data_IF_351256052919
#
_entry.id   IF_351256052919
#
_cell.length_a   1.000
_cell.length_b   1.000
_cell.length_c   1.000
_cell.angle_alpha   90.00
_cell.angle_beta   90.00
_cell.angle_gamma   90.00
#
_symmetry.space_group_name_H-M   'P 1'
#
loop_
_entity.id
_entity.type
_entity.pdbx_description
1 polymer ?
#
# COMPACT_ATOMS: atom_id res chain seq x y z
N UNK A 1 -16.42 7.26 -29.29
CA UNK A 1 -15.36 7.55 -28.50
C UNK A 1 -14.49 6.64 -27.53
N UNK A 2 -15.04 5.61 -27.69
CA UNK A 2 -14.18 3.98 -27.54
C UNK A 2 -13.39 3.07 -28.05
N UNK A 3 -13.03 3.86 -29.29
CA UNK A 3 -12.36 3.11 -30.75
C UNK A 3 -10.70 3.48 -30.34
N UNK A 4 -10.41 4.28 -29.57
CA UNK A 4 -8.48 4.68 -29.73
C UNK A 4 -8.58 4.24 -28.03
N UNK A 5 -9.24 3.94 -27.03
CA UNK A 5 -8.94 3.42 -25.90
C UNK A 5 -8.42 2.53 -25.70
N UNK A 6 -8.52 1.61 -26.54
CA UNK A 6 -7.93 -0.04 -26.17
C UNK A 6 -6.07 -0.01 -27.46
N UNK A 7 -5.83 1.16 -28.64
CA UNK A 7 -4.44 1.06 -29.15
C UNK A 7 -3.73 1.85 -27.91
N UNK A 8 -4.64 3.13 -26.98
CA UNK A 8 -3.84 3.61 -26.38
C UNK A 8 -3.46 2.46 -25.01
N UNK A 9 -4.12 2.05 -24.39
CA UNK A 9 -3.74 0.86 -23.29
C UNK A 9 -2.92 0.02 -23.99
N UNK A 10 -3.04 -0.17 -25.20
CA UNK A 10 -1.80 -1.29 -25.42
C UNK A 10 -0.46 -0.94 -25.80
N UNK A 11 -0.60 0.44 -26.05
CA UNK A 11 0.91 1.40 -26.44
C UNK A 11 1.09 2.22 -24.78
N UNK A 12 0.67 1.74 -24.04
CA UNK A 12 1.39 2.57 -22.63
C UNK A 12 1.48 1.04 -22.40
N UNK A 13 1.21 -0.40 -21.84
CA UNK A 13 1.39 -1.23 -21.37
C UNK A 13 2.44 -2.19 -22.51
N UNK A 14 2.55 -1.79 -23.76
CA UNK A 14 4.30 -1.89 -24.59
C UNK A 14 5.23 -0.78 -23.76
N UNK A 15 4.97 0.37 -23.59
CA UNK A 15 5.94 1.47 -23.41
C UNK A 15 6.19 0.73 -22.02
N UNK A 16 5.16 0.38 -20.67
CA UNK A 16 6.04 -0.21 -19.85
C UNK A 16 6.75 -1.18 -19.49
N UNK A 17 6.06 -1.75 -20.29
CA UNK A 17 6.71 -3.40 -20.72
C UNK A 17 8.37 -3.14 -21.32
N UNK A 18 8.35 -2.26 -22.06
CA UNK A 18 9.71 -1.83 -22.66
C UNK A 18 10.89 -1.47 -22.05
N UNK A 19 10.33 -0.30 -21.23
CA UNK A 19 10.97 0.48 -20.17
C UNK A 19 11.30 -0.30 -19.31
N UNK A 20 10.72 -1.31 -18.33
CA UNK A 20 11.09 -2.46 -17.47
C UNK A 20 12.19 -3.43 -17.66
N UNK A 21 12.03 -4.06 -19.74
CA UNK A 21 13.17 -4.48 -19.90
C UNK A 21 14.21 -3.87 -20.35
N UNK A 22 14.49 -2.34 -20.74
CA UNK A 22 15.75 -2.21 -20.77
C UNK A 22 16.02 -1.43 -19.52
N UNK A 23 15.64 -1.10 -18.93
CA UNK A 23 16.28 -0.75 -17.31
C UNK A 23 16.91 -2.42 -17.02
N UNK A 24 16.17 -3.32 -16.66
CA UNK A 24 16.88 -4.50 -16.12
C UNK A 24 18.05 -5.09 -17.11
N UNK A 25 17.88 -4.56 -18.24
CA UNK A 25 19.06 -5.27 -19.27
C UNK A 25 20.00 -4.32 -19.25
N UNK A 26 20.01 -2.99 -19.07
CA UNK A 26 20.77 -1.85 -18.81
C UNK A 26 21.63 -1.51 -17.29
N UNK A 27 20.69 -2.07 -16.02
CA UNK A 27 21.12 -2.34 -14.95
C UNK A 27 21.02 -3.50 -14.12
N UNK A 28 21.57 -4.73 -15.12
CA UNK A 28 21.43 -5.81 -14.72
C UNK A 28 23.03 -6.09 -13.80
N UNK A 29 24.29 -5.33 -14.28
CA UNK A 29 24.94 -5.33 -12.96
C UNK A 29 24.94 -4.90 -11.91
N UNK A 30 24.64 -3.85 -12.21
CA UNK A 30 24.15 -2.95 -10.81
C UNK A 30 23.32 -3.74 -9.90
N UNK A 31 22.26 -4.26 -10.01
CA UNK A 31 21.23 -5.07 -9.46
C UNK A 31 21.90 -6.28 -8.82
N UNK A 32 22.58 -6.87 -9.65
CA UNK A 32 23.31 -8.22 -8.91
C UNK A 32 24.45 -7.75 -7.86
N UNK A 33 25.26 -6.52 -8.02
CA UNK A 33 26.32 -6.22 -7.64
C UNK A 33 25.25 -5.68 -6.17
N UNK A 34 24.30 -5.01 -6.27
CA UNK A 34 23.82 -4.51 -5.21
C UNK A 34 22.64 -5.45 -3.74
N UNK A 35 22.45 -6.76 -4.71
CA UNK A 35 21.96 -7.78 -4.27
C UNK A 35 23.35 -8.37 -3.23
N UNK A 36 24.43 -8.62 -3.76
CA UNK A 36 25.85 -8.97 -3.60
C UNK A 36 25.70 -8.37 -2.24
N UNK A 37 25.68 -6.98 -1.73
CA UNK A 37 26.02 -6.24 -1.22
C UNK A 37 25.52 -6.36 0.35
N UNK A 38 24.19 -6.67 0.36
CA UNK A 38 23.01 -7.06 1.01
C UNK A 38 23.48 -8.00 2.17
N UNK A 39 24.30 -7.48 3.15
CA UNK A 39 24.28 -8.26 4.40
C UNK A 39 22.90 -8.64 5.11
N UNK A 40 23.09 -9.84 5.65
CA UNK A 40 22.35 -10.79 6.78
C UNK A 40 22.09 -9.59 7.12
N UNK A 41 22.26 -8.76 8.35
CA UNK A 41 21.95 -7.87 9.05
C UNK A 41 21.14 -6.29 8.28
N UNK A 42 21.81 -6.47 7.10
CA UNK A 42 20.91 -5.63 5.98
C UNK A 42 18.90 -6.54 6.34
N UNK A 43 19.19 -7.06 5.52
CA UNK A 43 18.03 -7.98 5.17
C UNK A 43 17.10 -8.08 6.60
N UNK A 44 17.70 -7.99 7.37
CA UNK A 44 16.87 -8.45 8.77
C UNK A 44 16.57 -7.17 9.57
N UNK A 45 17.28 -6.01 9.21
CA UNK A 45 16.85 -4.58 9.04
C UNK A 45 15.23 -4.41 8.23
N UNK A 46 15.35 -4.92 7.41
CA UNK A 46 14.67 -4.02 6.25
C UNK A 46 13.36 -4.71 6.66
N UNK A 47 13.30 -6.34 6.79
CA UNK A 47 12.04 -7.20 7.07
C UNK A 47 11.50 -6.90 8.36
N UNK A 48 12.45 -6.42 8.94
CA UNK A 48 11.64 -6.12 11.02
C UNK A 48 11.23 -4.22 10.59
N UNK A 49 11.78 -3.47 9.66
CA UNK A 49 11.15 -2.13 9.43
C UNK A 49 9.82 -2.47 8.76
N UNK A 50 9.64 -3.32 7.70
CA UNK A 50 8.59 -3.73 6.88
C UNK A 50 7.36 -4.60 8.01
N UNK A 51 7.57 -5.29 8.55
CA UNK A 51 6.69 -6.16 9.79
C UNK A 51 6.33 -4.70 10.78
N UNK A 52 7.13 -3.65 11.52
CA UNK A 52 6.57 -2.93 12.40
C UNK A 52 5.99 -2.42 11.29
N UNK A 53 6.38 -1.69 10.20
CA UNK A 53 5.42 -1.06 9.51
C UNK A 53 3.81 -1.56 9.34
N UNK A 54 3.85 -2.72 9.21
CA UNK A 54 2.29 -3.11 9.24
C UNK A 54 1.68 -3.26 10.67
N UNK A 55 2.53 -3.51 12.52
CA UNK A 55 1.79 -3.28 13.03
C UNK A 55 1.51 -1.79 13.29
N UNK A 56 2.23 -0.83 13.01
CA UNK A 56 1.32 0.63 12.96
C UNK A 56 0.13 0.62 11.91
N UNK A 57 0.39 0.08 10.75
CA UNK A 57 -0.78 0.20 9.81
C UNK A 57 -2.05 -0.11 10.13
N UNK A 58 -2.10 -1.53 11.18
CA UNK A 58 -2.91 -2.37 11.58
C UNK A 58 -3.31 -1.49 13.18
N UNK A 59 -2.65 -0.82 14.30
CA UNK A 59 -2.41 -0.14 15.20
C UNK A 59 -3.80 1.18 15.03
N UNK A 60 -3.46 1.54 13.59
CA UNK A 60 -3.88 2.70 13.19
C UNK A 60 -5.31 2.27 12.84
N UNK A 61 -5.33 1.21 11.82
CA UNK A 61 -7.13 0.75 11.52
C UNK A 61 -7.68 0.23 12.62
N UNK A 62 -7.24 -0.55 13.63
CA UNK A 62 -7.77 -0.99 14.48
C UNK A 62 -8.44 0.23 15.65
N UNK A 63 -7.80 1.56 15.97
CA UNK A 63 -8.17 2.53 16.48
C UNK A 63 -9.39 3.06 15.97
N UNK A 64 -9.90 3.46 14.60
CA UNK A 64 -10.71 3.76 13.36
C UNK A 64 -11.77 3.18 14.27
N UNK A 65 -11.65 1.72 13.52
CA UNK A 65 -12.80 0.86 13.73
C UNK A 65 -13.45 0.75 15.37
N UNK A 66 -12.30 0.76 16.40
CA UNK A 66 -12.47 0.93 18.06
C UNK A 66 -13.53 2.60 18.17
N UNK A 67 -13.37 3.30 17.69
CA UNK A 67 -14.15 4.72 18.02
C UNK A 67 -15.29 4.28 17.48
N UNK A 68 -15.99 3.37 16.48
CA UNK A 68 -17.27 3.14 16.32
C UNK A 68 -18.36 2.52 17.53
N UNK A 69 -17.72 2.14 18.42
CA UNK A 69 -18.28 1.38 19.66
C UNK A 69 -18.01 -0.18 19.67
N UNK A 70 -17.81 -0.59 18.63
CA UNK A 70 -17.94 -2.15 17.85
C UNK A 70 -16.26 -3.40 18.88
N UNK A 71 -16.64 -4.00 19.82
CA UNK A 71 -15.44 -5.07 20.10
C UNK A 71 -15.24 -6.11 19.31
N UNK A 72 -13.79 -5.77 18.49
CA UNK A 72 -13.66 -7.38 17.71
C UNK A 72 -12.39 -7.86 18.89
N UNK A 73 -12.13 -9.13 18.93
CA UNK A 73 -11.09 -10.10 19.33
C UNK A 73 -9.90 -9.85 18.26
N UNK A 74 -8.78 -9.27 19.24
CA UNK A 74 -7.67 -8.50 18.52
C UNK A 74 -7.23 -9.66 17.34
N UNK A 75 -6.90 -11.37 17.73
CA UNK A 75 -6.63 -12.08 16.86
C UNK A 75 -7.10 -12.16 15.62
N UNK A 76 -8.64 -12.12 15.55
CA UNK A 76 -9.46 -12.27 14.39
C UNK A 76 -9.19 -11.02 13.74
N UNK A 77 -9.27 -9.56 14.47
CA UNK A 77 -8.98 -8.47 13.92
C UNK A 77 -7.94 -8.11 13.12
N UNK A 78 -6.64 -8.28 13.26
CA UNK A 78 -5.57 -8.39 12.51
C UNK A 78 -5.75 -9.56 11.53
N UNK A 79 -6.42 -10.88 11.35
CA UNK A 79 -6.32 -11.14 10.10
C UNK A 79 -7.34 -10.90 9.40
N UNK A 80 -8.58 -10.45 9.78
CA UNK A 80 -9.05 -9.54 8.64
C UNK A 80 -8.42 -8.44 7.95
N UNK A 81 -7.72 -7.52 9.03
CA UNK A 81 -6.51 -6.47 8.22
C UNK A 81 -5.92 -7.35 7.12
N UNK A 82 -5.02 -8.07 7.29
CA UNK A 82 -4.20 -8.95 6.80
C UNK A 82 -4.61 -9.28 5.18
N UNK A 83 -6.42 -9.98 5.41
CA UNK A 83 -7.00 -10.36 4.07
C UNK A 83 -7.19 -9.14 3.30
N UNK A 84 -7.51 -7.67 4.02
CA UNK A 84 -7.44 -7.15 2.92
C UNK A 84 -5.95 -6.91 1.78
N UNK A 85 -5.24 -7.32 2.49
CA UNK A 85 -3.92 -7.65 1.35
C UNK A 85 -4.16 -8.50 0.15
N UNK A 86 -4.97 -9.53 0.44
CA UNK A 86 -4.96 -10.78 -0.62
C UNK A 86 -5.41 -10.13 -2.15
N UNK A 87 -6.04 -9.07 -2.04
CA UNK A 87 -6.57 -8.31 -3.03
C UNK A 87 -5.80 -7.04 -3.48
N UNK A 88 -4.76 -7.06 -3.33
CA UNK A 88 -4.15 -5.98 -3.53
C UNK A 88 -3.82 -5.25 -4.77
N UNK A 89 -3.13 -5.95 -5.68
CA UNK A 89 -3.25 -5.97 -6.92
C UNK A 89 -4.62 -5.69 -7.92
N UNK A 90 -5.54 -5.37 -7.23
CA UNK A 90 -6.83 -4.81 -7.97
C UNK A 90 -6.67 -3.21 -7.94
N UNK A 91 -7.24 -2.87 -8.87
CA UNK A 91 -6.85 -1.59 -9.16
C UNK A 91 -7.74 -0.59 -8.65
N UNK A 92 -7.14 0.49 -8.17
CA UNK A 92 -7.94 1.36 -7.13
C UNK A 92 -7.49 0.58 -5.57
N UNK A 93 -7.15 -0.42 -4.75
CA UNK A 93 -6.96 -1.24 -3.91
C UNK A 93 -8.27 -1.49 -3.20
N UNK A 94 -9.45 -1.68 -4.18
CA UNK A 94 -10.13 -2.09 -3.98
C UNK A 94 -10.46 -3.74 -3.34
N UNK A 95 -9.72 -4.42 -3.54
CA UNK A 95 -9.20 -5.35 -2.72
C UNK A 95 -9.38 -5.42 -0.87
N UNK A 96 -9.26 -4.27 -0.53
CA UNK A 96 -8.99 -4.37 0.65
C UNK A 96 -10.41 -4.01 1.18
N UNK A 97 -11.28 -3.79 0.41
CA UNK A 97 -12.77 -4.05 1.13
C UNK A 97 -13.27 -4.91 1.32
N UNK A 98 -12.83 -6.33 1.11
CA UNK A 98 -13.21 -7.23 1.86
C UNK A 98 -13.36 -7.17 3.24
N UNK A 99 -12.29 -6.61 4.12
CA UNK A 99 -12.35 -6.15 5.68
C UNK A 99 -13.74 -5.89 5.69
N UNK A 100 -14.72 -5.10 5.16
CA UNK A 100 -16.11 -4.74 4.90
C UNK A 100 -16.96 -6.32 5.45
N UNK A 101 -16.66 -6.74 4.52
CA UNK A 101 -17.77 -8.22 4.88
C UNK A 101 -17.28 -9.12 6.28
N UNK A 102 -16.35 -8.89 6.64
CA UNK A 102 -15.67 -9.18 8.42
C UNK A 102 -16.68 -8.49 9.05
N UNK A 103 -15.96 -7.24 8.96
CA UNK A 103 -16.73 -5.72 9.83
C UNK A 103 -17.78 -5.98 9.88
N UNK A 104 -18.46 -5.91 8.66
CA UNK A 104 -20.29 -6.26 8.69
C UNK A 104 -20.78 -7.24 9.91
N UNK A 105 -19.88 -8.42 10.20
CA UNK A 105 -20.22 -9.85 11.12
C UNK A 105 -20.57 -9.16 12.68
N UNK A 106 -19.42 -7.81 12.95
CA UNK A 106 -19.34 -7.19 14.18
C UNK A 106 -20.22 -6.33 14.25
N UNK A 107 -21.30 -6.00 13.19
CA UNK A 107 -22.28 -4.53 13.10
C UNK A 107 -22.07 -3.06 12.98
N UNK A 108 -20.61 -3.41 12.57
CA UNK A 108 -20.10 -2.29 11.58
C UNK A 108 -21.12 -2.22 10.35
N UNK A 109 -21.22 -0.92 9.75
CA UNK A 109 -22.05 -0.53 8.16
C UNK A 109 -21.22 -0.51 7.50
N UNK A 110 -21.00 -0.82 6.35
CA UNK A 110 -20.57 -0.46 5.29
C UNK A 110 -19.96 1.30 5.57
N UNK A 111 -20.68 2.09 5.91
CA UNK A 111 -20.75 3.33 5.52
C UNK A 111 -19.77 3.44 6.48
N UNK A 112 -20.08 3.32 7.74
CA UNK A 112 -18.40 3.31 8.53
C UNK A 112 -17.35 2.45 8.43
N UNK A 113 -17.50 1.46 7.62
CA UNK A 113 -16.05 0.85 7.35
C UNK A 113 -15.43 1.68 6.15
N UNK A 114 -16.28 2.13 4.92
CA UNK A 114 -15.51 3.43 3.93
C UNK A 114 -15.46 4.53 4.55
N UNK A 115 -15.98 5.17 5.72
CA UNK A 115 -15.52 6.29 6.20
C UNK A 115 -13.98 6.40 6.67
N UNK A 116 -13.71 5.05 7.47
CA UNK A 116 -11.82 4.73 8.24
C UNK A 116 -11.67 4.29 7.11
N UNK A 117 -11.80 3.82 5.89
CA UNK A 117 -11.12 3.96 4.82
C UNK A 117 -10.60 4.94 4.41
N UNK A 118 -11.40 6.11 4.08
CA UNK A 118 -11.78 7.00 3.81
C UNK A 118 -10.45 7.96 4.45
N UNK A 119 -10.82 8.05 5.61
CA UNK A 119 -9.44 8.44 6.36
C UNK A 119 -8.69 8.10 6.66
N UNK A 120 -8.24 6.63 6.55
CA UNK A 120 -6.86 6.01 6.18
C UNK A 120 -6.39 6.48 4.86
N UNK A 121 -6.57 6.62 3.81
CA UNK A 121 -6.04 7.24 2.79
C UNK A 121 -5.92 8.66 2.75
N UNK A 122 -6.80 9.59 3.48
CA UNK A 122 -6.75 10.74 3.45
C UNK A 122 -5.20 11.44 4.36
N UNK A 123 -5.76 10.54 5.51
CA UNK A 123 -4.51 10.47 6.19
C UNK A 123 -2.84 10.04 5.51
N UNK A 124 -2.88 9.03 4.70
CA UNK A 124 -1.97 8.93 4.10
C UNK A 124 -1.07 10.43 3.14
N UNK A 125 -2.23 10.45 2.47
CA UNK A 125 -2.14 11.75 1.87
C UNK A 125 -1.59 12.66 2.32
N UNK A 126 -2.04 13.44 3.00
CA UNK A 126 -1.31 14.53 4.04
C UNK A 126 -0.06 14.09 4.53
N UNK A 127 -0.11 12.86 5.18
CA UNK A 127 1.53 12.33 5.28
C UNK A 127 2.70 12.75 4.32
N UNK A 128 1.81 12.36 3.13
CA UNK A 128 3.08 12.44 1.12
C UNK A 128 3.34 13.69 1.01
N UNK A 129 1.92 14.34 1.11
CA UNK A 129 2.14 15.69 1.29
C UNK A 129 3.25 16.76 1.90
N UNK A 130 3.13 16.43 3.29
CA UNK A 130 4.38 16.89 4.17
C UNK A 130 5.14 16.58 4.26
N UNK A 131 5.67 15.09 3.94
CA UNK A 131 6.71 15.01 3.72
C UNK A 131 7.76 15.27 2.58
N UNK A 132 6.55 15.78 1.61
CA UNK A 132 7.29 16.03 0.17
C UNK A 132 7.50 17.68 -0.39
N UNK A 133 6.70 18.27 0.89
CA UNK A 133 6.82 19.84 1.33
C UNK A 133 7.99 19.92 2.31
N UNK A 134 8.52 18.97 2.48
CA UNK A 134 9.41 18.93 3.87
C UNK A 134 10.74 19.41 2.82
N UNK A 135 10.76 17.87 1.96
CA UNK A 135 12.14 17.59 1.20
C UNK A 135 12.09 18.58 -0.18
N UNK A 136 10.91 19.29 -0.89
CA UNK A 136 11.32 20.43 -1.55
C UNK A 136 12.04 21.76 -0.90
N UNK A 137 11.27 21.60 0.86
CA UNK A 137 12.26 23.11 1.11
C UNK A 137 13.62 22.86 1.46
N UNK A 138 14.10 21.42 2.06
CA UNK A 138 15.41 20.79 2.47
C UNK A 138 16.28 20.49 1.50
N UNK A 139 16.47 20.02 0.45
CA UNK A 139 17.06 19.27 -0.34
C UNK A 139 16.89 20.67 -1.54
N UNK A 140 17.70 21.34 -1.40
CA UNK A 140 18.22 22.61 -2.62
C UNK A 140 18.69 22.22 -4.33
N UNK A 141 18.69 20.78 -4.17
CA UNK A 141 19.19 19.76 -5.58
C UNK A 141 18.05 19.35 -5.90
N UNK A 142 16.73 19.77 -6.40
CA UNK A 142 15.91 19.66 -7.06
C UNK A 142 15.18 20.69 -7.81
#
# INVERSE_FOLDING_TARGET
MASYIKPLIYSVLIGILLYVLMTIYAGKDNILSALTNLTPLALIIILGLSIFNYIIRFARWNWYVNQFGHHIPANKHILYYFSGFSLTTTPGKVGEAIRFVYLKRYGISLTKSLAALFAERFSDLLAMCILAGFAAIHFDKY
#
